data_IF_439495765057
#
_entry.id   IF_439495765057
#
_cell.length_a   1.000
_cell.length_b   1.000
_cell.length_c   1.000
_cell.angle_alpha   90.00
_cell.angle_beta   90.00
_cell.angle_gamma   90.00
#
_symmetry.space_group_name_H-M   'P 1'
#
loop_
_entity.id
_entity.type
_entity.pdbx_description
1 polymer ?
#
# COMPACT_ATOMS: atom_id res chain seq x y z
N UNK A 1 44.52 -46.50 14.34
CA UNK A 1 44.21 -45.26 15.13
C UNK A 1 43.47 -44.60 13.46
N UNK A 2 42.34 -44.57 13.54
CA UNK A 2 41.27 -43.95 12.85
C UNK A 2 41.01 -41.98 13.03
N UNK A 3 41.51 -41.08 12.52
CA UNK A 3 40.88 -39.73 13.04
C UNK A 3 39.79 -39.52 12.60
N UNK A 4 38.67 -39.61 13.51
CA UNK A 4 37.32 -38.93 13.41
C UNK A 4 37.44 -37.83 12.77
N UNK A 5 37.05 -37.40 11.89
CA UNK A 5 36.83 -35.84 11.30
C UNK A 5 35.52 -35.65 11.84
N UNK A 6 35.92 -34.74 13.27
CA UNK A 6 34.90 -33.71 13.61
C UNK A 6 34.48 -32.76 12.67
N UNK A 7 33.27 -32.97 12.30
CA UNK A 7 33.03 -31.31 11.48
C UNK A 7 32.51 -30.41 12.54
N UNK A 8 33.39 -29.36 11.98
CA UNK A 8 33.24 -27.98 13.08
C UNK A 8 31.73 -27.65 12.87
N UNK A 9 30.82 -28.06 14.25
CA UNK A 9 29.53 -27.33 14.44
C UNK A 9 29.50 -25.59 14.85
N UNK A 10 29.46 -25.24 13.51
CA UNK A 10 29.33 -23.40 13.83
C UNK A 10 27.90 -23.43 14.23
N UNK A 11 27.84 -22.95 15.61
CA UNK A 11 26.64 -22.33 15.96
C UNK A 11 25.51 -21.82 14.93
N UNK A 12 24.64 -22.21 14.67
CA UNK A 12 23.41 -22.02 13.76
C UNK A 12 22.84 -20.78 14.59
N UNK A 13 23.12 -19.60 14.34
CA UNK A 13 22.51 -18.01 14.36
C UNK A 13 21.32 -17.96 14.06
N UNK A 14 20.49 -17.79 14.97
CA UNK A 14 18.62 -17.75 14.47
C UNK A 14 18.76 -16.25 13.23
N UNK A 15 18.28 -16.27 12.56
CA UNK A 15 17.46 -14.91 12.25
C UNK A 15 16.64 -13.80 12.81
N UNK A 16 17.34 -12.90 12.47
CA UNK A 16 16.81 -11.65 13.42
C UNK A 16 15.26 -11.44 12.50
N UNK A 17 14.59 -11.59 13.12
CA UNK A 17 12.98 -11.42 12.69
C UNK A 17 12.53 -10.38 13.44
N UNK A 18 11.80 -9.51 12.43
CA UNK A 18 11.10 -8.18 12.93
C UNK A 18 9.69 -8.27 13.14
N UNK A 19 9.02 -8.78 14.25
CA UNK A 19 7.24 -8.60 14.26
C UNK A 19 7.02 -7.78 13.70
N UNK A 20 7.55 -6.52 14.49
CA UNK A 20 6.94 -5.61 14.26
C UNK A 20 6.59 -4.50 12.99
N UNK A 21 7.48 -5.34 11.54
CA UNK A 21 7.44 -5.06 10.68
C UNK A 21 6.29 -5.63 9.93
N UNK A 22 6.43 -7.18 10.25
CA UNK A 22 5.41 -7.90 9.66
C UNK A 22 4.06 -7.69 10.07
N UNK A 23 3.93 -6.82 11.15
CA UNK A 23 2.95 -6.96 11.36
C UNK A 23 2.56 -5.34 11.07
N UNK A 24 2.89 -4.59 11.13
CA UNK A 24 2.57 -3.08 10.53
C UNK A 24 2.11 -3.34 8.94
N UNK A 25 3.17 -4.86 8.26
CA UNK A 25 2.93 -4.41 6.85
C UNK A 25 1.66 -5.47 6.73
N UNK A 26 1.04 -6.42 7.60
CA UNK A 26 -0.28 -6.74 7.62
C UNK A 26 -1.02 -5.58 7.73
N UNK A 27 -1.17 -4.95 8.62
CA UNK A 27 -1.82 -3.77 8.87
C UNK A 27 -2.04 -3.06 7.64
N UNK A 28 -0.72 -2.36 7.23
CA UNK A 28 -1.02 -1.67 5.99
C UNK A 28 -1.44 -2.27 4.55
N UNK A 29 -1.52 -3.79 4.25
CA UNK A 29 -1.98 -4.33 3.04
C UNK A 29 -3.34 -4.25 3.46
N UNK A 30 -4.20 -4.32 4.75
CA UNK A 30 -5.99 -4.41 5.15
C UNK A 30 -6.33 -3.27 4.89
N UNK A 31 -5.64 -1.99 5.40
CA UNK A 31 -6.31 -0.95 5.36
C UNK A 31 -5.56 -0.37 3.65
N UNK A 32 -5.25 -0.53 2.73
CA UNK A 32 -4.83 -0.16 1.44
C UNK A 32 -5.39 -1.01 0.47
N UNK A 33 -5.94 -2.27 0.75
CA UNK A 33 -6.98 -3.09 0.18
C UNK A 33 -8.19 -2.99 0.36
N UNK A 34 -8.60 -1.94 1.47
CA UNK A 34 -10.14 -1.39 1.53
C UNK A 34 -10.31 0.04 0.54
N UNK A 35 -9.28 0.11 -0.13
CA UNK A 35 -8.74 1.41 -0.71
C UNK A 35 -9.59 1.21 -2.05
N UNK A 36 -10.45 1.74 -2.47
CA UNK A 36 -11.16 0.91 -4.08
C UNK A 36 -11.07 1.36 -5.28
N UNK A 37 -10.19 0.53 -5.92
CA UNK A 37 -9.54 0.93 -7.23
C UNK A 37 -11.21 1.03 -8.45
N UNK A 38 -11.30 2.27 -8.47
CA UNK A 38 -12.56 2.25 -9.46
C UNK A 38 -11.84 2.42 -11.28
N UNK A 39 -12.06 1.33 -11.77
CA UNK A 39 -12.03 0.84 -13.28
C UNK A 39 -11.19 -0.21 -13.70
N UNK A 40 -10.59 -0.97 -12.19
CA UNK A 40 -9.99 -1.79 -12.20
C UNK A 40 -10.13 -2.95 -11.30
N UNK A 41 -11.27 -3.51 -11.47
CA UNK A 41 -12.08 -4.44 -10.28
C UNK A 41 -10.68 -5.62 -10.39
N UNK A 42 -10.38 -6.12 -10.94
CA UNK A 42 -9.29 -7.26 -10.83
C UNK A 42 -7.90 -6.57 -10.17
N UNK A 43 -7.77 -5.56 -10.26
CA UNK A 43 -6.72 -5.28 -8.83
C UNK A 43 -7.02 -4.97 -7.57
N UNK A 44 -8.56 -4.72 -7.46
CA UNK A 44 -9.18 -5.01 -6.34
C UNK A 44 -9.57 -6.42 -5.60
N UNK A 45 -9.86 -6.81 -6.85
CA UNK A 45 -9.92 -8.77 -6.24
C UNK A 45 -8.24 -8.87 -5.32
N UNK A 46 -7.40 -8.93 -6.57
CA UNK A 46 -5.97 -9.51 -6.30
C UNK A 46 -5.53 -8.82 -4.94
N UNK A 47 -5.70 -7.56 -4.30
CA UNK A 47 -5.68 -6.77 -3.61
C UNK A 47 -6.24 -6.93 -2.26
N UNK A 48 -7.68 -7.44 -2.22
CA UNK A 48 -8.25 -8.53 -1.04
C UNK A 48 -8.07 -9.38 -0.58
N UNK A 49 -7.50 -10.53 -1.82
CA UNK A 49 -7.02 -11.75 -1.98
C UNK A 49 -5.31 -11.52 -0.76
N UNK A 50 -4.53 -10.84 -1.30
CA UNK A 50 -3.40 -10.45 -0.58
C UNK A 50 -3.77 -10.06 0.80
N UNK A 51 -4.58 -8.96 0.97
CA UNK A 51 -5.05 -8.86 2.45
C UNK A 51 -5.60 -9.96 3.13
N UNK A 52 -6.47 -10.86 2.72
CA UNK A 52 -6.69 -12.12 2.96
C UNK A 52 -5.79 -13.22 3.73
N UNK A 53 -5.04 -13.34 2.59
CA UNK A 53 -3.57 -14.19 3.16
C UNK A 53 -2.59 -13.66 3.82
N UNK A 54 -2.43 -12.39 3.88
CA UNK A 54 -1.73 -11.63 4.87
C UNK A 54 -2.42 -12.03 6.18
N UNK A 55 -3.66 -11.71 6.87
CA UNK A 55 -4.51 -11.60 7.91
C UNK A 55 -4.10 -13.28 8.18
N UNK A 56 -4.20 -14.23 7.35
CA UNK A 56 -4.55 -15.81 7.58
C UNK A 56 -2.73 -15.81 7.58
N UNK A 57 -1.72 -15.32 7.38
CA UNK A 57 -0.45 -15.54 7.77
C UNK A 57 0.41 -15.07 9.34
N UNK A 58 -0.84 -13.72 9.50
CA UNK A 58 -0.28 -13.00 11.28
C UNK A 58 -0.75 -14.23 12.22
N UNK A 59 -2.19 -14.66 11.85
CA UNK A 59 -2.66 -15.73 12.68
C UNK A 59 -1.72 -17.01 12.40
N UNK A 60 -1.38 -17.45 11.73
CA UNK A 60 -0.25 -18.46 11.89
C UNK A 60 0.78 -18.25 12.46
N UNK A 61 1.53 -16.99 11.83
CA UNK A 61 2.54 -16.82 13.23
C UNK A 61 2.33 -16.91 14.94
N UNK A 62 1.18 -16.09 14.71
CA UNK A 62 0.86 -16.11 16.23
C UNK A 62 0.45 -17.07 17.33
N UNK A 63 -0.33 -18.19 16.23
CA UNK A 63 -0.86 -19.13 17.01
C UNK A 63 0.68 -20.13 17.01
N UNK A 64 1.49 -19.92 16.06
CA UNK A 64 2.70 -21.35 16.22
C UNK A 64 3.82 -20.18 17.18
N UNK A 65 3.77 -19.18 17.27
CA UNK A 65 4.52 -19.00 18.32
C UNK A 65 4.29 -19.48 19.65
N UNK A 66 2.75 -18.98 20.17
CA UNK A 66 2.10 -19.29 21.40
C UNK A 66 2.01 -21.44 21.50
N UNK A 67 1.88 -21.79 20.89
CA UNK A 67 1.87 -22.72 21.08
C UNK A 67 3.30 -23.77 21.06
N UNK A 68 4.47 -23.22 20.12
CA UNK A 68 5.55 -23.99 20.40
C UNK A 68 6.48 -22.95 21.86
N UNK A 69 6.04 -22.04 22.38
CA UNK A 69 6.24 -21.35 23.81
C UNK A 69 6.14 -22.43 24.52
N UNK A 70 4.40 -22.83 24.60
CA UNK A 70 3.90 -23.38 25.61
C UNK A 70 4.78 -24.50 25.77
N UNK A 71 4.72 -25.65 24.65
CA UNK A 71 5.18 -26.60 24.58
C UNK A 71 7.11 -26.50 25.29
N UNK A 72 7.63 -26.07 24.53
CA UNK A 72 9.10 -25.94 25.11
C UNK A 72 9.14 -25.76 26.39
N UNK A 73 8.19 -24.63 26.83
CA UNK A 73 8.32 -24.56 28.47
C UNK A 73 7.84 -24.85 29.46
N UNK A 74 7.18 -26.24 29.22
CA UNK A 74 6.15 -27.34 29.60
C UNK A 74 7.68 -28.27 29.61
N UNK A 75 8.38 -29.00 28.83
CA UNK A 75 9.30 -29.53 28.49
C UNK A 75 10.57 -28.53 29.56
N UNK A 76 10.76 -27.87 29.50
CA UNK A 76 12.20 -27.38 30.37
C UNK A 76 11.85 -27.18 31.92
N UNK A 77 10.43 -27.05 32.11
CA UNK A 77 9.85 -26.95 33.39
C UNK A 77 10.01 -28.67 34.02
N UNK A 78 9.93 -29.90 33.31
CA UNK A 78 10.06 -30.78 34.00
C UNK A 78 11.07 -31.00 34.65
N UNK A 79 11.22 -31.94 35.59
CA UNK A 79 12.80 -32.22 36.35
C UNK A 79 13.72 -33.34 35.98
N UNK A 80 12.76 -33.31 34.16
CA UNK A 80 14.00 -34.43 33.60
C UNK A 80 15.60 -34.15 33.64
N UNK A 81 16.03 -33.08 33.61
CA UNK A 81 17.22 -32.59 33.46
C UNK A 81 18.06 -32.93 34.89
N UNK A 82 17.17 -32.75 35.48
CA UNK A 82 18.02 -32.10 37.64
C UNK A 82 17.45 -33.46 37.91
N UNK A 83 16.74 -34.63 37.77
CA UNK A 83 16.49 -36.26 37.84
C UNK A 83 17.77 -36.67 37.05
N UNK A 84 17.79 -37.07 35.98
CA UNK A 84 18.70 -37.68 35.56
C UNK A 84 20.23 -37.18 36.00
N UNK A 85 20.52 -36.09 36.24
CA UNK A 85 21.89 -35.66 37.11
C UNK A 85 21.97 -36.58 37.96
N UNK A 86 21.14 -36.30 38.72
CA UNK A 86 21.02 -36.80 40.53
C UNK A 86 21.06 -38.02 40.17
N UNK A 87 20.55 -38.83 39.48
CA UNK A 87 21.10 -40.58 39.23
C UNK A 87 21.82 -40.70 38.57
N UNK A 88 22.51 -40.16 37.85
CA UNK A 88 24.23 -39.97 36.95
C UNK A 88 25.01 -39.73 38.02
N UNK A 89 24.94 -38.85 39.23
CA UNK A 89 26.31 -38.64 40.54
C UNK A 89 25.60 -39.88 41.05
N UNK A 90 24.88 -40.24 41.51
CA UNK A 90 24.25 -41.46 42.32
C UNK A 90 24.50 -43.30 42.18
N UNK A 91 25.02 -43.02 40.18
CA UNK A 91 25.31 -44.02 39.62
C UNK A 91 26.93 -44.66 39.95
N UNK A 92 28.07 -43.06 40.00
CA UNK A 92 29.29 -43.07 40.68
C UNK A 92 29.34 -43.31 41.82
N UNK A 93 28.54 -42.96 42.78
CA UNK A 93 28.86 -43.88 43.93
C UNK A 93 29.21 -44.98 44.41
N UNK A 94 30.36 -45.08 45.29
CA UNK A 94 30.14 -46.79 45.33
C UNK A 94 29.54 -47.20 46.70
N UNK A 95 29.06 -46.20 47.47
CA UNK A 95 27.99 -45.94 48.43
C UNK A 95 26.77 -47.40 48.27
N UNK A 96 26.40 -47.71 47.28
CA UNK A 96 25.11 -48.25 46.57
C UNK A 96 25.36 -49.14 46.13
N UNK A 97 24.85 -50.11 47.04
CA UNK A 97 24.82 -51.63 46.20
C UNK A 97 24.32 -52.10 44.57
N UNK A 98 24.59 -53.38 44.45
CA UNK A 98 24.25 -53.47 42.92
C UNK A 98 22.58 -53.53 42.46
N UNK A 99 22.05 -54.24 43.34
CA UNK A 99 20.33 -54.08 43.31
C UNK A 99 19.95 -52.51 42.92
N UNK A 100 19.88 -52.13 43.83
CA UNK A 100 19.92 -50.29 43.86
C UNK A 100 20.45 -49.73 42.57
N UNK A 101 21.67 -49.87 42.39
CA UNK A 101 22.26 -49.64 40.70
C UNK A 101 21.57 -50.13 39.86
N UNK A 102 21.05 -51.25 39.85
CA UNK A 102 19.74 -52.25 38.34
C UNK A 102 18.42 -51.03 38.54
N UNK A 103 18.30 -51.08 39.52
CA UNK A 103 17.08 -50.20 39.63
C UNK A 103 16.99 -48.54 39.13
N UNK A 104 18.84 -47.70 39.43
CA UNK A 104 18.50 -46.31 39.17
C UNK A 104 18.69 -46.54 37.24
N UNK A 105 19.24 -47.64 37.05
CA UNK A 105 19.88 -48.01 35.09
C UNK A 105 18.04 -48.22 34.73
N UNK A 106 17.43 -48.75 35.53
CA UNK A 106 15.99 -48.68 34.94
C UNK A 106 15.26 -47.32 34.86
N UNK A 107 15.31 -46.56 36.07
CA UNK A 107 14.62 -45.47 36.09
C UNK A 107 15.18 -44.11 34.92
N UNK A 108 16.63 -44.49 34.95
CA UNK A 108 17.16 -43.98 33.88
C UNK A 108 16.97 -44.42 32.91
N UNK A 109 16.81 -44.83 32.43
CA UNK A 109 15.96 -45.40 30.65
C UNK A 109 14.72 -44.98 30.39
N UNK A 110 13.74 -45.59 32.10
CA UNK A 110 11.96 -45.02 32.13
C UNK A 110 12.42 -42.99 31.45
N UNK A 111 13.33 -42.51 32.01
CA UNK A 111 12.95 -40.83 32.12
C UNK A 111 14.00 -40.62 30.88
N UNK A 112 14.89 -40.89 30.28
CA UNK A 112 15.48 -41.14 28.64
C UNK A 112 14.27 -41.62 27.47
N UNK A 113 13.23 -42.47 27.97
CA UNK A 113 12.28 -42.41 26.73
C UNK A 113 11.18 -41.43 26.90
N UNK A 114 10.55 -41.26 28.41
CA UNK A 114 9.76 -40.18 28.72
C UNK A 114 10.54 -38.48 28.41
N UNK A 115 11.59 -38.96 27.91
CA UNK A 115 12.26 -36.85 27.44
C UNK A 115 11.93 -37.24 25.98
N UNK A 116 12.96 -38.45 25.37
CA UNK A 116 13.21 -39.05 24.02
C UNK A 116 11.05 -38.75 23.43
N UNK A 117 10.04 -38.92 24.26
CA UNK A 117 8.97 -38.87 23.47
C UNK A 117 7.96 -37.52 23.61
N UNK A 118 8.61 -36.89 24.41
CA UNK A 118 8.58 -35.36 24.41
C UNK A 118 9.07 -34.83 23.76
N UNK A 119 10.35 -34.84 23.45
CA UNK A 119 11.22 -33.91 22.12
C UNK A 119 10.49 -34.84 20.92
N UNK A 120 10.53 -35.90 20.34
CA UNK A 120 10.10 -36.22 19.55
C UNK A 120 8.29 -35.38 19.43
N UNK A 121 7.35 -35.20 20.05
CA UNK A 121 6.20 -34.24 20.53
C UNK A 121 6.87 -33.48 19.63
N UNK A 122 7.44 -32.21 20.44
CA UNK A 122 7.86 -31.01 20.29
C UNK A 122 8.53 -30.86 18.64
N UNK A 123 9.27 -31.97 18.00
CA UNK A 123 9.94 -31.76 16.62
C UNK A 123 8.35 -32.39 15.78
N UNK A 124 7.65 -32.64 16.20
CA UNK A 124 6.49 -33.21 15.43
C UNK A 124 5.72 -31.76 15.20
N UNK A 125 5.45 -30.56 16.22
CA UNK A 125 4.80 -30.18 16.57
C UNK A 125 5.63 -28.17 15.84
N UNK A 126 6.96 -28.86 15.46
CA UNK A 126 7.68 -27.60 15.11
C UNK A 126 7.39 -27.29 13.25
N UNK A 127 7.45 -28.83 13.12
CA UNK A 127 7.51 -29.57 11.59
C UNK A 127 5.74 -29.12 11.25
N UNK A 128 5.15 -29.66 11.45
CA UNK A 128 3.27 -29.00 10.92
C UNK A 128 3.19 -27.56 10.97
N UNK A 129 3.53 -26.84 12.54
CA UNK A 129 3.67 -25.08 12.42
C UNK A 129 4.58 -24.58 10.99
N UNK A 130 5.80 -25.22 11.09
CA UNK A 130 6.48 -24.72 10.16
C UNK A 130 6.07 -24.69 8.21
N UNK A 131 5.73 -26.04 8.20
CA UNK A 131 4.63 -26.50 7.25
C UNK A 131 3.34 -25.51 6.83
N UNK A 132 2.86 -24.94 7.63
CA UNK A 132 1.57 -24.13 8.11
C UNK A 132 2.48 -22.82 7.40
N UNK A 133 3.17 -22.47 7.69
CA UNK A 133 3.69 -21.07 7.82
C UNK A 133 4.42 -20.71 6.26
N UNK A 134 5.20 -21.98 6.00
CA UNK A 134 5.91 -22.40 4.43
C UNK A 134 4.46 -21.94 3.51
N UNK A 135 3.36 -23.04 3.46
CA UNK A 135 2.25 -22.96 3.07
C UNK A 135 1.96 -21.36 2.70
N UNK A 136 1.54 -20.43 3.63
CA UNK A 136 0.55 -19.55 3.94
C UNK A 136 1.76 -18.26 3.14
N UNK A 137 3.19 -18.49 3.62
CA UNK A 137 3.55 -17.78 2.54
C UNK A 137 4.03 -17.72 1.56
N UNK A 138 3.72 -18.78 0.82
CA UNK A 138 3.60 -19.31 -0.72
C UNK A 138 2.16 -18.77 -0.97
N UNK A 139 1.31 -18.97 -0.49
CA UNK A 139 -0.12 -18.54 -0.88
C UNK A 139 0.17 -17.14 -0.99
N UNK A 140 0.63 -16.26 -0.12
CA UNK A 140 0.71 -14.66 -0.13
C UNK A 140 2.02 -14.10 -1.05
N UNK A 141 2.69 -14.91 -1.49
CA UNK A 141 3.98 -14.93 -1.93
C UNK A 141 3.31 -14.75 -3.75
N UNK A 142 2.56 -15.75 -4.43
CA UNK A 142 1.80 -16.04 -5.50
C UNK A 142 1.51 -15.82 -6.12
N UNK A 143 0.85 -14.41 -5.15
CA UNK A 143 -0.12 -13.66 -5.67
C UNK A 143 0.42 -12.78 -6.49
N UNK A 144 0.48 -12.90 -7.55
CA UNK A 144 1.35 -11.59 -8.40
C UNK A 144 -0.04 -10.09 -8.81
N UNK A 145 0.44 -9.08 -8.26
CA UNK A 145 -0.46 -7.83 -8.62
C UNK A 145 0.27 -6.65 -8.92
N UNK A 146 1.39 -6.43 -9.56
CA UNK A 146 1.86 -5.85 -10.32
C UNK A 146 1.96 -6.33 -11.45
N UNK A 147 1.77 -7.01 -11.77
CA UNK A 147 2.10 -7.18 -13.76
C UNK A 147 0.94 -6.00 -14.40
N UNK A 148 2.07 -5.46 -15.23
CA UNK A 148 1.33 -4.06 -16.31
C UNK A 148 0.80 -3.06 -15.28
N UNK A 149 1.31 -3.03 -14.04
CA UNK A 149 0.62 -1.64 -13.55
C UNK A 149 1.63 -0.54 -14.14
N UNK A 150 2.69 -0.86 -14.08
CA UNK A 150 3.65 0.17 -13.90
C UNK A 150 3.23 1.19 -16.14
N UNK A 151 2.79 -0.03 -16.75
CA UNK A 151 2.88 0.61 -18.21
C UNK A 151 1.69 1.29 -17.86
N UNK A 152 0.70 0.85 -17.36
CA UNK A 152 -0.67 2.02 -16.73
C UNK A 152 -0.86 2.45 -16.38
N UNK A 153 0.13 2.79 -15.06
CA UNK A 153 0.47 4.01 -14.73
C UNK A 153 0.83 5.58 -15.49
N UNK A 154 2.03 4.88 -16.05
CA UNK A 154 2.63 5.58 -16.65
C UNK A 154 1.50 6.52 -18.06
N UNK A 155 0.98 5.46 -18.74
CA UNK A 155 -0.39 5.96 -19.58
C UNK A 155 -1.28 6.72 -18.89
N UNK A 156 -1.71 6.24 -17.84
CA UNK A 156 -2.60 7.57 -17.08
C UNK A 156 -2.05 8.24 -16.61
N UNK A 157 -0.65 8.49 -15.89
CA UNK A 157 0.30 10.10 -15.78
C UNK A 157 0.06 10.85 -16.60
N UNK A 158 0.38 10.18 -18.27
CA UNK A 158 0.55 10.86 -19.30
C UNK A 158 -0.70 11.67 -19.32
N UNK A 159 -1.70 10.83 -19.88
CA UNK A 159 -2.95 11.32 -20.30
C UNK A 159 -3.76 12.41 -18.73
N UNK A 160 -3.13 12.48 -17.73
CA UNK A 160 -3.37 13.64 -16.59
C UNK A 160 -2.61 14.45 -17.21
N UNK A 161 -1.34 14.63 -17.42
CA UNK A 161 -1.12 15.83 -17.87
C UNK A 161 -1.69 16.15 -19.15
N UNK A 162 -2.07 15.14 -20.28
CA UNK A 162 -2.59 16.13 -21.71
C UNK A 162 -4.20 16.84 -20.90
N UNK A 163 -4.70 16.18 -20.12
CA UNK A 163 -6.29 16.68 -19.76
C UNK A 163 -5.67 18.13 -18.86
N UNK A 164 -4.65 18.43 -18.26
CA UNK A 164 -4.57 19.23 -17.06
C UNK A 164 -4.31 20.56 -18.08
N UNK A 165 -3.45 20.06 -19.51
CA UNK A 165 -2.78 21.23 -20.34
C UNK A 165 -4.17 21.67 -20.95
N UNK A 166 -4.90 21.12 -21.86
CA UNK A 166 -6.53 21.10 -22.35
C UNK A 166 -7.12 22.10 -21.29
N UNK A 167 -6.88 21.88 -20.33
CA UNK A 167 -7.99 22.18 -19.16
C UNK A 167 -7.86 24.01 -19.20
N UNK A 168 -6.38 23.93 -19.21
CA UNK A 168 -5.39 25.23 -18.90
C UNK A 168 -5.76 26.21 -20.06
N UNK A 169 -5.93 25.47 -21.36
CA UNK A 169 -6.27 26.24 -22.42
C UNK A 169 -7.25 26.67 -22.83
N UNK A 170 -8.76 25.65 -22.37
CA UNK A 170 -9.77 26.17 -22.11
C UNK A 170 -10.07 27.15 -21.20
N UNK A 171 -9.74 27.10 -19.57
CA UNK A 171 -9.69 28.37 -19.17
C UNK A 171 -9.37 29.41 -19.70
N UNK A 172 -8.10 29.76 -20.27
CA UNK A 172 -7.40 30.94 -21.07
C UNK A 172 -8.24 31.52 -22.16
N UNK A 173 -9.22 30.34 -22.73
CA UNK A 173 -9.78 30.60 -23.71
C UNK A 173 -11.31 31.51 -23.06
N UNK A 174 -11.77 31.29 -21.87
CA UNK A 174 -13.03 31.31 -21.70
C UNK A 174 -13.06 33.25 -20.89
N UNK A 175 -11.96 33.38 -20.55
CA UNK A 175 -11.09 34.58 -20.00
C UNK A 175 -11.02 35.26 -21.25
N UNK A 176 -10.62 35.36 -22.15
CA UNK A 176 -10.15 35.86 -23.60
C UNK A 176 -12.08 35.93 -24.00
N UNK A 177 -12.35 35.32 -23.94
CA UNK A 177 -13.96 35.39 -24.54
C UNK A 177 -14.85 36.82 -23.40
N UNK A 178 -15.24 36.46 -22.33
CA UNK A 178 -15.10 37.17 -21.04
C UNK A 178 -15.13 39.16 -21.67
N UNK A 179 -13.49 38.85 -21.47
CA UNK A 179 -13.05 40.55 -22.50
C UNK A 179 -13.48 40.90 -23.28
N UNK A 180 -13.92 40.10 -24.10
CA UNK A 180 -14.56 40.31 -25.01
C UNK A 180 -16.11 41.17 -25.04
N UNK A 181 -16.42 40.02 -23.57
CA UNK A 181 -17.76 40.30 -23.44
C UNK A 181 -18.11 41.14 -22.47
N UNK A 182 -17.11 41.67 -22.06
CA UNK A 182 -17.18 42.58 -21.00
C UNK A 182 -17.54 44.05 -21.41
N UNK A 183 -16.56 44.39 -23.06
CA UNK A 183 -16.55 45.49 -23.27
C UNK A 183 -17.75 45.96 -24.71
N UNK A 184 -18.47 44.45 -24.88
CA UNK A 184 -19.88 44.89 -25.33
C UNK A 184 -20.69 45.03 -24.08
N UNK A 185 -21.21 44.87 -22.94
CA UNK A 185 -21.72 45.32 -22.37
C UNK A 185 -21.32 46.50 -21.82
N UNK A 186 -20.22 47.02 -21.64
CA UNK A 186 -20.12 48.27 -20.95
C UNK A 186 -20.34 49.66 -22.19
N UNK A 187 -20.29 49.27 -23.92
CA UNK A 187 -20.78 49.84 -24.74
C UNK A 187 -22.31 49.89 -24.77
N UNK A 188 -22.46 48.64 -24.36
CA UNK A 188 -24.59 48.84 -24.55
C UNK A 188 -24.91 49.82 -23.15
N UNK A 189 -24.48 49.45 -22.50
CA UNK A 189 -24.86 50.64 -21.26
C UNK A 189 -24.57 52.37 -21.15
N UNK A 190 -23.46 52.42 -22.16
CA UNK A 190 -23.35 54.06 -22.78
C UNK A 190 -24.16 54.66 -23.75
N UNK A 191 -24.69 53.29 -24.77
CA UNK A 191 -25.57 53.25 -26.01
C UNK A 191 -26.96 53.64 -25.28
N UNK A 192 -26.72 53.18 -23.69
CA UNK A 192 -28.67 53.19 -23.08
C UNK A 192 -28.03 54.64 -22.49
N UNK A 193 -27.66 55.25 -21.59
CA UNK A 193 -27.49 55.80 -20.68
C UNK A 193 -27.14 57.23 -21.41
N UNK A 194 -26.59 57.33 -22.66
CA UNK A 194 -27.23 58.64 -23.93
C UNK A 194 -27.76 58.94 -24.86
N UNK A 195 -29.20 57.66 -24.68
CA UNK A 195 -30.26 57.56 -25.64
C UNK A 195 -29.31 57.90 -26.78
N UNK A 196 -28.58 56.74 -27.41
CA UNK A 196 -28.24 57.15 -28.86
C UNK A 196 -28.95 55.77 -29.53
N UNK A 197 -29.74 54.98 -29.18
CA UNK A 197 -30.49 54.27 -30.09
C UNK A 197 -31.54 55.36 -30.80
N UNK A 198 -32.12 56.30 -29.86
CA UNK A 198 -33.53 57.53 -30.53
C UNK A 198 -32.53 58.12 -31.29
N UNK A 199 -31.48 58.51 -31.00
CA UNK A 199 -30.89 59.81 -32.07
C UNK A 199 -30.43 59.15 -33.16
N UNK A 200 -30.30 58.12 -33.32
CA UNK A 200 -29.74 57.78 -34.84
C UNK A 200 -30.37 56.51 -35.34
N UNK A 201 -31.82 56.12 -35.07
CA UNK A 201 -32.61 55.00 -35.61
C UNK A 201 -32.06 54.01 -35.46
N UNK A 202 -32.03 53.52 -34.44
CA UNK A 202 -31.34 51.77 -34.23
C UNK A 202 -29.80 51.40 -34.76
N UNK A 203 -29.40 52.54 -35.60
CA UNK A 203 -27.91 52.27 -36.45
C UNK A 203 -26.94 52.73 -34.80
N UNK A 204 -26.24 52.60 -35.06
CA UNK A 204 -25.02 52.50 -33.91
C UNK A 204 -23.74 53.80 -34.79
N UNK A 205 -23.89 54.92 -34.50
CA UNK A 205 -22.91 55.76 -34.93
C UNK A 205 -21.48 55.28 -35.15
N UNK A 206 -20.66 55.65 -36.43
CA UNK A 206 -19.48 55.57 -36.51
C UNK A 206 -18.57 55.99 -37.35
N UNK A 207 -17.52 56.14 -36.93
CA UNK A 207 -15.96 57.01 -37.42
C UNK A 207 -16.58 58.73 -36.77
N UNK A 208 -16.61 59.37 -37.95
CA UNK A 208 -16.84 60.89 -37.30
C UNK A 208 -17.66 60.78 -36.78
N UNK A 209 -19.26 60.35 -36.77
CA UNK A 209 -19.99 61.02 -35.86
C UNK A 209 -20.22 60.34 -34.56
N UNK A 210 -19.20 59.45 -34.49
CA UNK A 210 -19.00 59.22 -33.29
C UNK A 210 -18.24 60.30 -32.01
N UNK A 211 -17.20 61.15 -33.34
CA UNK A 211 -16.01 62.35 -32.47
C UNK A 211 -17.67 63.47 -32.20
N UNK A 212 -18.66 63.40 -32.84
CA UNK A 212 -19.46 64.65 -32.79
C UNK A 212 -20.04 64.60 -31.27
N UNK A 213 -20.19 63.65 -30.72
CA UNK A 213 -21.19 63.15 -29.20
C UNK A 213 -20.30 64.06 -27.91
N UNK A 214 -21.16 63.89 -27.49
CA UNK A 214 -20.40 64.38 -25.98
C UNK A 214 -20.49 63.85 -25.31
N UNK A 215 -19.81 62.90 -25.87
CA UNK A 215 -18.96 61.32 -24.82
C UNK A 215 -17.62 61.73 -24.40
N UNK A 216 -17.27 60.96 -23.23
CA UNK A 216 -15.87 61.34 -22.58
C UNK A 216 -14.82 60.35 -23.67
N UNK A 217 -13.38 60.69 -23.82
CA UNK A 217 -13.04 60.21 -24.88
C UNK A 217 -12.68 58.43 -24.52
N UNK A 218 -13.12 57.87 -23.27
CA UNK A 218 -12.47 56.79 -22.76
C UNK A 218 -13.88 55.74 -23.24
N UNK A 219 -15.24 56.74 -23.43
CA UNK A 219 -16.58 55.88 -23.63
C UNK A 219 -16.51 56.02 -25.15
N UNK A 220 -15.78 56.76 -26.13
CA UNK A 220 -15.92 56.74 -27.49
C UNK A 220 -14.94 55.86 -27.67
N UNK A 221 -13.84 55.63 -27.16
CA UNK A 221 -12.99 54.21 -27.40
C UNK A 221 -13.33 53.22 -27.71
N UNK A 222 -14.04 53.08 -26.35
CA UNK A 222 -14.82 51.60 -25.29
C UNK A 222 -16.02 51.42 -26.97
N UNK A 223 -16.70 52.61 -27.28
CA UNK A 223 -18.00 51.78 -28.42
C UNK A 223 -16.99 51.65 -29.84
N UNK A 224 -15.77 51.94 -29.79
CA UNK A 224 -15.29 51.38 -31.08
C UNK A 224 -14.93 50.10 -31.17
N UNK A 225 -14.08 49.57 -30.00
CA UNK A 225 -13.48 48.38 -29.63
C UNK A 225 -14.82 47.29 -29.54
N UNK A 226 -15.90 47.54 -28.67
CA UNK A 226 -16.97 46.53 -29.03
C UNK A 226 -17.64 46.76 -30.30
N UNK A 227 -17.29 47.04 -31.11
CA UNK A 227 -18.15 47.44 -32.72
C UNK A 227 -17.25 46.38 -33.15
N UNK A 228 -16.22 46.34 -33.21
CA UNK A 228 -15.33 45.78 -33.83
C UNK A 228 -15.29 44.87 -33.30
N UNK A 229 -15.18 44.36 -32.37
CA UNK A 229 -15.38 42.98 -31.99
C UNK A 229 -16.29 42.23 -32.18
N UNK A 230 -17.57 43.27 -32.20
CA UNK A 230 -19.21 42.49 -32.82
C UNK A 230 -18.68 42.07 -34.42
N UNK A 231 -18.38 43.31 -35.23
CA UNK A 231 -18.05 42.64 -36.82
C UNK A 231 -17.23 41.53 -37.00
N UNK A 232 -16.18 40.96 -35.79
CA UNK A 232 -15.46 40.20 -36.07
C UNK A 232 -16.20 38.65 -35.39
N UNK A 233 -16.93 38.89 -33.88
CA UNK A 233 -18.03 37.83 -33.46
C UNK A 233 -19.15 37.20 -34.86
N UNK A 234 -19.89 38.05 -35.05
CA UNK A 234 -20.60 37.95 -36.01
C UNK A 234 -20.39 37.97 -37.72
N UNK A 235 -18.61 38.31 -38.07
CA UNK A 235 -18.54 37.65 -39.49
C UNK A 235 -19.18 39.13 -40.87
N UNK A 236 -19.26 40.17 -39.87
CA UNK A 236 -20.36 40.91 -40.52
C UNK A 236 -18.98 42.07 -41.36
N UNK A 237 -18.73 42.28 -42.56
CA UNK A 237 -17.81 43.60 -42.45
C UNK A 237 -18.52 44.76 -43.39
N UNK A 238 -19.69 44.97 -43.36
CA UNK A 238 -20.40 46.19 -43.78
C UNK A 238 -20.07 47.31 -42.89
N UNK A 239 -20.84 48.39 -43.41
CA UNK A 239 -20.24 49.82 -42.48
C UNK A 239 -21.28 50.80 -41.60
N UNK A 240 -22.56 49.49 -41.24
CA UNK A 240 -23.39 49.85 -39.96
C UNK A 240 -23.64 48.79 -39.65
N UNK A 241 -23.15 48.74 -38.23
CA UNK A 241 -24.15 47.84 -37.18
C UNK A 241 -25.13 48.24 -36.47
N UNK A 242 -26.22 47.47 -35.47
CA UNK A 242 -27.52 47.94 -35.45
C UNK A 242 -27.33 48.14 -33.59
N UNK A 243 -28.18 48.35 -32.78
CA UNK A 243 -27.83 48.04 -31.69
C UNK A 243 -28.59 46.71 -31.45
N UNK A 244 -29.08 45.93 -32.18
CA UNK A 244 -29.45 44.03 -32.47
C UNK A 244 -28.09 43.38 -32.35
N UNK A 245 -27.56 43.81 -33.18
CA UNK A 245 -26.40 43.05 -33.40
C UNK A 245 -25.27 42.95 -32.50
N UNK A 246 -24.59 44.32 -31.23
CA UNK A 246 -24.08 44.10 -30.48
C UNK A 246 -25.03 42.78 -29.43
N UNK A 247 -26.23 43.07 -29.29
CA UNK A 247 -26.90 41.79 -28.58
C UNK A 247 -26.63 40.60 -28.83
N UNK A 248 -26.72 40.39 -29.93
CA UNK A 248 -26.77 39.16 -31.01
C UNK A 248 -25.12 38.57 -30.49
N UNK A 249 -24.08 39.48 -30.75
CA UNK A 249 -22.77 39.15 -30.70
C UNK A 249 -22.62 39.05 -29.32
N UNK A 250 -23.22 39.76 -27.90
CA UNK A 250 -23.28 39.10 -26.82
C UNK A 250 -23.77 38.00 -26.47
N UNK A 251 -24.76 37.62 -26.70
CA UNK A 251 -25.63 36.08 -27.11
C UNK A 251 -24.42 34.68 -27.55
N UNK A 252 -24.02 35.13 -28.64
CA UNK A 252 -22.76 34.35 -29.41
C UNK A 252 -21.95 34.33 -28.56
N UNK A 253 -21.47 35.64 -27.60
CA UNK A 253 -20.07 35.10 -26.93
C UNK A 253 -20.61 34.25 -25.72
N UNK A 254 -21.58 34.55 -24.96
CA UNK A 254 -22.42 33.96 -23.59
C UNK A 254 -22.47 32.30 -24.46
N UNK A 255 -23.49 31.91 -25.27
CA UNK A 255 -22.75 30.62 -25.42
C UNK A 255 -21.78 29.86 -26.13
N UNK A 256 -20.76 30.72 -26.17
CA UNK A 256 -19.39 30.00 -26.26
C UNK A 256 -18.72 29.82 -25.52
N UNK A 257 -19.04 30.46 -24.38
CA UNK A 257 -18.60 30.81 -23.20
C UNK A 257 -19.18 29.24 -22.12
N UNK A 258 -20.79 29.35 -22.69
CA UNK A 258 -21.43 28.06 -22.08
C UNK A 258 -21.11 26.79 -22.53
N UNK A 259 -20.61 26.64 -23.88
CA UNK A 259 -20.26 25.77 -24.79
C UNK A 259 -18.82 24.94 -24.27
N UNK A 260 -17.99 26.08 -24.04
CA UNK A 260 -16.66 25.91 -23.44
C UNK A 260 -16.66 25.29 -22.21
N UNK A 261 -17.38 26.22 -21.12
CA UNK A 261 -17.87 25.69 -19.49
C UNK A 261 -18.42 24.09 -19.38
N UNK A 262 -19.48 23.87 -20.16
CA UNK A 262 -19.81 22.12 -20.54
C UNK A 262 -18.54 21.45 -20.39
N UNK A 263 -17.69 21.73 -21.53
CA UNK A 263 -16.68 21.07 -22.14
C UNK A 263 -15.55 21.11 -21.01
N UNK A 264 -15.14 21.79 -19.86
CA UNK A 264 -14.49 22.09 -19.25
C UNK A 264 -14.70 21.18 -18.08
N UNK A 265 -16.22 20.83 -17.83
CA UNK A 265 -16.88 20.09 -17.17
C UNK A 265 -16.43 18.65 -16.62
N UNK A 266 -17.15 18.42 -18.14
CA UNK A 266 -16.58 16.92 -18.70
C UNK A 266 -14.71 16.78 -18.52
N UNK A 267 -13.85 18.03 -18.89
CA UNK A 267 -12.64 17.30 -18.94
C UNK A 267 -12.11 17.30 -17.35
N UNK A 268 -12.45 18.20 -16.10
CA UNK A 268 -12.26 18.15 -14.77
C UNK A 268 -13.11 16.44 -14.44
N UNK A 269 -14.27 15.67 -14.99
CA UNK A 269 -14.60 14.85 -14.61
C UNK A 269 -13.83 13.74 -15.08
N UNK A 270 -13.15 13.70 -16.40
CA UNK A 270 -12.02 12.66 -16.85
C UNK A 270 -10.73 12.57 -16.48
N UNK A 271 -10.41 14.16 -15.70
CA UNK A 271 -9.46 14.18 -15.26
C UNK A 271 -9.43 13.60 -13.52
N UNK A 272 -10.47 13.76 -12.40
CA UNK A 272 -10.74 12.73 -11.32
C UNK A 272 -11.27 11.46 -11.12
N UNK A 273 -11.70 11.11 -12.31
CA UNK A 273 -11.50 9.68 -12.40
C UNK A 273 -9.98 8.73 -12.89
N UNK A 274 -9.54 9.65 -13.58
CA UNK A 274 -7.92 9.30 -14.07
C UNK A 274 -7.14 9.73 -12.49
N UNK A 275 -7.58 10.54 -11.83
CA UNK A 275 -6.91 10.30 -10.52
C UNK A 275 -7.18 9.76 -9.56
N UNK A 276 -8.77 8.91 -9.60
CA UNK A 276 -9.08 7.63 -8.58
C UNK A 276 -8.19 6.75 -9.06
N UNK A 277 -7.87 6.22 -10.37
CA UNK A 277 -7.24 5.41 -10.77
C UNK A 277 -5.80 5.08 -10.77
N UNK A 278 -5.19 5.87 -11.03
CA UNK A 278 -4.02 6.21 -10.34
C UNK A 278 -3.38 5.96 -8.52
N UNK A 279 -4.36 7.14 -8.10
CA UNK A 279 -4.62 7.07 -6.47
C UNK A 279 -4.68 4.84 -6.37
N UNK A 280 -5.18 4.35 -6.88
CA UNK A 280 -5.67 3.17 -6.65
C UNK A 280 -4.51 2.40 -7.08
N UNK A 281 -4.09 2.16 -8.64
CA UNK A 281 -2.82 1.87 -8.60
C UNK A 281 -1.82 2.14 -8.27
N UNK A 282 -1.44 3.50 -7.52
CA UNK A 282 -0.23 3.23 -6.25
C UNK A 282 -0.65 2.47 -5.00
N UNK A 283 -1.77 2.68 -4.73
CA UNK A 283 -2.02 1.82 -3.60
C UNK A 283 -1.83 0.42 -3.75
N UNK A 284 -1.66 -0.34 -4.68
CA UNK A 284 -1.68 -1.62 -5.37
C UNK A 284 0.03 -1.86 -5.03
N UNK A 285 0.86 -0.67 -5.72
CA UNK A 285 2.17 -0.93 -5.69
C UNK A 285 2.76 -0.75 -4.52
N UNK A 286 2.11 -0.09 -3.43
CA UNK A 286 2.47 -0.05 -2.05
C UNK A 286 2.23 -1.22 -1.43
N UNK A 287 0.76 -1.99 -1.26
CA UNK A 287 0.67 -3.45 -1.13
C UNK A 287 1.56 -4.29 -1.77
N UNK A 288 2.13 -3.85 -2.84
CA UNK A 288 2.89 -5.08 -3.38
C UNK A 288 4.45 -4.91 -2.34
N UNK A 289 4.80 -3.96 -2.10
CA UNK A 289 6.39 -3.78 -0.77
C UNK A 289 5.82 -4.23 -0.07
N UNK A 290 4.52 -4.05 0.70
CA UNK A 290 4.08 -4.44 1.94
C UNK A 290 4.11 -5.76 2.03
N UNK A 291 3.77 -6.45 0.64
CA UNK A 291 3.65 -8.18 0.97
C UNK A 291 5.33 -8.53 0.76
N UNK A 292 6.03 -7.96 0.15
CA UNK A 292 7.37 -8.48 -0.23
C UNK A 292 8.15 -8.27 1.62
N UNK A 293 7.83 -7.33 2.51
CA UNK A 293 8.06 -7.17 3.81
C UNK A 293 7.40 -8.27 4.28
N UNK A 294 6.30 -8.41 4.34
CA UNK A 294 5.65 -9.17 5.36
C UNK A 294 6.41 -11.23 4.81
N UNK A 295 6.56 -11.30 3.34
CA UNK A 295 6.66 -12.31 3.29
C UNK A 295 8.11 -12.90 3.45
N UNK A 296 9.19 -11.67 3.75
CA UNK A 296 10.63 -11.90 3.96
C UNK A 296 10.54 -12.15 5.30
N UNK A 297 10.16 -11.38 6.25
CA UNK A 297 9.90 -11.66 7.51
C UNK A 297 9.67 -12.92 8.18
N UNK A 298 8.97 -13.81 7.05
CA UNK A 298 7.89 -14.87 7.32
C UNK A 298 9.08 -16.27 7.31
N UNK A 299 9.53 -15.91 5.89
CA UNK A 299 10.41 -16.83 5.85
C UNK A 299 12.00 -16.90 6.82
N UNK A 300 12.22 -15.82 7.09
CA UNK A 300 13.06 -15.56 8.11
C UNK A 300 12.79 -16.55 9.23
N UNK A 301 11.10 -16.93 9.93
CA UNK A 301 10.74 -17.30 11.00
C UNK A 301 10.76 -18.72 10.22
N UNK A 302 10.39 -18.95 9.29
CA UNK A 302 10.57 -20.72 8.61
C UNK A 302 11.52 -21.11 8.76
N UNK A 303 12.79 -20.42 8.53
CA UNK A 303 13.97 -20.59 8.34
C UNK A 303 14.68 -20.76 9.52
N UNK A 304 13.90 -20.29 10.70
CA UNK A 304 14.62 -20.09 12.32
C UNK A 304 14.10 -21.74 12.55
N UNK A 305 12.87 -22.04 12.62
CA UNK A 305 12.27 -23.47 12.77
C UNK A 305 12.78 -24.70 12.14
N UNK A 306 13.04 -24.17 10.61
CA UNK A 306 13.72 -25.23 10.05
C UNK A 306 15.35 -25.55 10.83
N UNK A 307 15.80 -24.49 11.48
CA UNK A 307 17.11 -24.79 11.82
C UNK A 307 17.04 -25.32 13.58
N UNK A 308 15.90 -25.20 13.81
CA UNK A 308 15.60 -25.83 15.33
C UNK A 308 15.44 -27.15 15.51
N UNK A 309 14.68 -27.40 13.79
CA UNK A 309 14.53 -28.78 13.80
C UNK A 309 16.02 -29.75 13.24
N UNK A 310 16.27 -29.25 12.45
CA UNK A 310 17.83 -30.17 12.71
C UNK A 310 18.82 -30.08 13.56
N UNK A 311 18.76 -29.07 13.91
CA UNK A 311 19.31 -29.08 15.64
C UNK A 311 18.88 -30.05 16.54
N UNK A 312 17.49 -30.54 16.63
CA UNK A 312 17.27 -31.37 17.62
C UNK A 312 17.19 -32.76 16.98
N UNK A 313 17.09 -32.91 15.43
CA UNK A 313 17.26 -33.97 14.77
C UNK A 313 18.81 -34.68 14.86
N UNK A 314 19.66 -33.63 15.07
CA UNK A 314 20.83 -34.00 15.09
C UNK A 314 21.55 -34.91 16.28
N UNK A 315 20.25 -34.07 17.65
CA UNK A 315 20.83 -34.99 18.72
C UNK A 315 19.97 -35.98 19.28
N UNK A 316 18.72 -36.65 18.18
CA UNK A 316 18.13 -38.03 18.40
C UNK A 316 19.14 -38.93 17.93
N UNK A 317 20.34 -39.58 18.83
CA UNK A 317 20.66 -40.70 18.13
C UNK A 317 22.30 -40.16 18.99
N UNK A 318 22.63 -39.23 19.22
CA UNK A 318 24.06 -39.56 20.26
C UNK A 318 23.29 -40.28 21.57
N UNK A 319 24.07 -40.55 21.93
CA UNK A 319 23.58 -40.78 23.82
C UNK A 319 23.14 -39.43 24.00
N UNK A 320 22.18 -39.45 24.82
CA UNK A 320 21.21 -38.42 25.26
C UNK A 320 22.13 -38.02 26.64
N UNK A 321 22.84 -36.97 26.09
CA UNK A 321 23.78 -36.46 27.10
C UNK A 321 23.05 -34.69 27.32
N UNK A 322 22.14 -34.85 28.37
CA UNK A 322 21.40 -33.57 29.07
C UNK A 322 21.73 -32.43 28.72
N UNK A 323 23.53 -32.19 29.13
CA UNK A 323 23.72 -30.57 28.73
C UNK A 323 23.16 -30.42 27.20
N UNK A 324 23.82 -31.47 26.10
CA UNK A 324 23.62 -31.50 24.85
C UNK A 324 22.36 -31.21 24.10
N UNK A 325 20.95 -31.52 24.81
CA UNK A 325 19.96 -31.33 24.63
C UNK A 325 18.96 -29.98 25.27
N UNK A 326 19.61 -30.00 26.38
CA UNK A 326 19.00 -28.73 27.29
C UNK A 326 19.25 -27.06 27.03
N UNK A 327 20.57 -27.36 26.05
CA UNK A 327 21.44 -26.14 25.57
C UNK A 327 20.13 -25.48 24.44
N UNK A 328 20.24 -26.33 23.30
CA UNK A 328 19.11 -25.40 22.29
C UNK A 328 18.08 -25.41 23.05
N UNK A 329 17.49 -26.61 23.46
CA UNK A 329 15.99 -26.14 24.18
C UNK A 329 16.01 -24.56 24.72
N UNK A 330 16.52 -24.10 25.88
CA UNK A 330 16.57 -23.23 26.40
C UNK A 330 16.90 -22.01 25.25
N UNK A 331 18.20 -22.05 24.26
CA UNK A 331 18.40 -21.25 23.01
C UNK A 331 17.04 -20.69 22.22
N UNK A 332 16.38 -21.78 22.23
CA UNK A 332 15.37 -21.52 21.08
C UNK A 332 14.41 -20.91 22.01
N UNK A 333 13.94 -21.48 23.54
CA UNK A 333 12.83 -20.69 24.37
C UNK A 333 13.36 -19.09 24.68
N UNK A 334 14.31 -19.07 24.68
CA UNK A 334 15.03 -17.51 24.81
C UNK A 334 14.75 -16.91 23.10
N UNK A 335 14.82 -17.25 22.01
CA UNK A 335 14.55 -17.06 21.28
C UNK A 335 12.96 -16.65 20.86
N UNK A 336 12.13 -17.34 21.30
CA UNK A 336 10.67 -17.31 21.43
C UNK A 336 10.01 -16.23 21.92
N UNK A 337 10.72 -16.25 24.06
CA UNK A 337 10.33 -14.88 24.33
C UNK A 337 10.90 -13.72 23.57
N UNK A 338 11.79 -13.92 23.04
CA UNK A 338 12.56 -12.31 22.66
C UNK A 338 10.92 -11.88 21.19
N UNK A 339 10.97 -12.74 20.04
CA UNK A 339 9.88 -12.51 19.58
C UNK A 339 8.19 -12.21 20.28
N UNK A 340 8.44 -12.87 21.11
CA UNK A 340 6.54 -12.73 21.94
C UNK A 340 6.58 -11.05 22.39
N UNK A 341 7.89 -10.91 23.10
CA UNK A 341 8.12 -9.68 23.74
C UNK A 341 7.76 -8.40 22.69
N UNK A 342 8.32 -8.53 21.55
CA UNK A 342 8.20 -7.81 20.04
C UNK A 342 6.53 -7.59 20.01
N UNK A 343 5.56 -8.71 20.04
CA UNK A 343 4.32 -8.51 19.94
C UNK A 343 3.35 -8.06 21.63
N UNK A 344 3.87 -8.03 22.42
CA UNK A 344 3.44 -7.17 23.60
C UNK A 344 3.56 -6.13 23.85
N UNK A 345 4.59 -5.21 22.78
CA UNK A 345 5.06 -3.76 22.83
C UNK A 345 4.57 -3.12 21.42
N UNK A 346 3.91 -3.95 20.81
CA UNK A 346 2.75 -3.02 19.74
C UNK A 346 1.56 -2.43 20.08
#
# INVERSE_FOLDING_TARGET
MAEISTFPHSALNYPDVNIKALNQGVKNISHLAQLKTEGVEVLQEKALRVGLYSQRLDVNVRESLSSLQVKLKNILAQTYFTTLEEIDEALVSNDIDDESKSEMRKERLDLIKSLGNDIAQLRKLFIEKTELLDKSAADLHNVIIIEGTDKVLQAEQLRQKQLTEDIGIKELEIKEIEKKRDKIIEALDIIREHNLIDAFNDLIPTGENLSELDLAKPELELIKQSLEITKKVLGQFSAGLKYIDLTEARKKLDNQIDTISTRLTELNHQLEKSDKLVSGINAVIKIDKEKSVVVAEAEKLSHAWHLFINEIAALQGTALNEIGLSKPLIKQQSYLESLIKQFVQL
#
